data_IF_598105735065
#
_entry.id   IF_598105735065
#
_cell.length_a   1.000
_cell.length_b   1.000
_cell.length_c   1.000
_cell.angle_alpha   90.00
_cell.angle_beta   90.00
_cell.angle_gamma   90.00
#
_symmetry.space_group_name_H-M   'P 1'
#
loop_
_entity.id
_entity.type
_entity.pdbx_description
1 polymer ?
#
# COMPACT_ATOMS: atom_id res chain seq x y z
N UNK A 1 20.34 -0.91 6.74
CA UNK A 1 19.18 0.16 7.36
C UNK A 1 18.39 0.94 6.35
N UNK A 2 19.09 0.96 5.38
CA UNK A 2 18.52 1.74 3.93
C UNK A 2 17.05 0.71 3.59
N UNK A 3 17.67 -0.41 3.93
CA UNK A 3 17.06 -1.44 2.43
C UNK A 3 15.88 -1.68 3.11
N UNK A 4 15.40 -1.90 4.17
CA UNK A 4 14.14 -2.39 4.90
C UNK A 4 12.79 -1.33 4.99
N UNK A 5 13.55 -0.19 4.55
CA UNK A 5 12.95 1.92 4.33
C UNK A 5 12.62 1.40 2.59
N UNK A 6 13.41 1.11 1.68
CA UNK A 6 13.39 0.93 0.92
C UNK A 6 12.10 -0.05 -0.08
N UNK A 7 12.13 -1.42 0.86
CA UNK A 7 10.58 -1.93 0.83
C UNK A 7 9.68 -1.59 0.93
N UNK A 8 9.43 -0.86 2.32
CA UNK A 8 7.90 -0.13 2.57
C UNK A 8 7.42 0.88 1.52
N UNK A 9 8.62 1.48 0.94
CA UNK A 9 8.39 2.16 0.06
C UNK A 9 8.22 1.95 -1.05
N UNK A 10 8.50 0.83 -1.78
CA UNK A 10 7.92 0.08 -2.69
C UNK A 10 6.89 -0.47 -2.39
N UNK A 11 6.28 -1.39 -1.47
CA UNK A 11 5.08 -1.85 -1.06
C UNK A 11 3.85 -0.38 -1.54
N UNK A 12 4.33 0.47 -0.49
CA UNK A 12 3.47 2.03 -1.15
C UNK A 12 2.98 2.27 -2.71
N UNK A 13 4.29 2.42 -3.07
CA UNK A 13 4.40 2.52 -4.61
C UNK A 13 3.22 1.75 -5.50
N UNK A 14 3.71 0.55 -5.05
CA UNK A 14 2.87 -0.56 -6.01
C UNK A 14 1.24 -0.30 -5.91
N UNK A 15 1.40 -0.48 -4.62
CA UNK A 15 -0.16 -0.30 -3.80
C UNK A 15 -1.11 0.88 -4.85
N UNK A 16 -0.20 2.09 -4.29
CA UNK A 16 -0.92 3.30 -4.82
C UNK A 16 -1.11 3.10 -6.73
N UNK A 17 -0.14 2.51 -7.37
CA UNK A 17 -0.09 3.04 -8.72
C UNK A 17 -1.03 2.26 -9.29
N UNK A 18 -1.33 0.56 -8.88
CA UNK A 18 -2.00 0.06 -9.27
C UNK A 18 -3.50 -0.10 -8.86
N UNK A 19 -4.03 0.69 -7.05
CA UNK A 19 -5.17 0.74 -6.63
C UNK A 19 -5.53 2.01 -6.66
N UNK A 20 -4.71 2.58 -5.66
CA UNK A 20 -5.42 4.05 -4.95
C UNK A 20 -5.37 4.69 -5.82
N UNK A 21 -4.64 5.13 -6.69
CA UNK A 21 -4.84 6.31 -8.07
C UNK A 21 -5.82 6.39 -9.09
N UNK A 22 -6.86 4.32 -9.24
CA UNK A 22 -7.32 4.20 -9.91
C UNK A 22 -9.22 4.44 -9.03
N UNK A 23 -8.69 4.13 -7.80
CA UNK A 23 -10.21 4.38 -7.19
C UNK A 23 -10.77 5.65 -7.02
N UNK A 24 -12.01 5.82 -7.35
CA UNK A 24 -12.66 7.05 -6.95
C UNK A 24 -12.44 8.17 -6.04
N UNK A 25 -12.09 7.39 -4.30
CA UNK A 25 -11.21 8.73 -3.77
C UNK A 25 -10.57 7.52 -2.86
N UNK A 26 -9.69 7.71 -1.43
CA UNK A 26 -8.60 7.37 -0.80
C UNK A 26 -10.17 6.33 0.06
N UNK A 27 -11.41 7.25 0.44
CA UNK A 27 -12.26 6.71 1.58
C UNK A 27 -12.93 5.43 0.53
N UNK A 28 -12.86 5.56 -0.37
CA UNK A 28 -13.58 4.44 -1.48
C UNK A 28 -12.74 2.94 -1.34
N UNK A 29 -11.88 3.50 -1.67
CA UNK A 29 -10.45 2.13 -1.36
C UNK A 29 -10.70 1.72 -0.07
N UNK A 30 -10.44 2.12 0.88
CA UNK A 30 -10.39 2.47 2.28
C UNK A 30 -11.89 1.20 2.37
N UNK A 31 -12.54 1.64 1.99
CA UNK A 31 -14.18 0.70 2.46
C UNK A 31 -13.72 -0.29 1.90
N UNK A 32 -13.64 -1.00 0.38
CA UNK A 32 -13.75 -1.75 -0.27
C UNK A 32 -12.65 -2.69 0.23
N UNK A 33 -11.09 -2.31 1.11
CA UNK A 33 -10.56 -3.31 1.64
C UNK A 33 -10.71 -3.66 2.97
N UNK A 34 -11.57 -2.85 3.56
CA UNK A 34 -11.46 -3.00 5.14
C UNK A 34 -10.61 -2.65 5.72
N UNK A 35 -10.06 -1.37 5.71
CA UNK A 35 -9.00 -0.89 6.33
C UNK A 35 -9.32 1.01 6.67
N UNK A 36 -8.56 1.47 7.43
CA UNK A 36 -9.04 3.09 7.67
C UNK A 36 -8.61 3.92 6.40
N UNK A 37 -9.12 4.63 6.52
CA UNK A 37 -9.20 5.80 5.29
C UNK A 37 -7.62 6.58 5.70
N UNK A 38 -7.03 7.03 6.95
CA UNK A 38 -5.82 7.00 7.23
C UNK A 38 -4.78 6.22 6.96
N UNK A 39 -4.64 5.20 6.91
CA UNK A 39 -4.16 3.63 5.96
C UNK A 39 -4.09 4.53 4.65
N UNK A 40 -5.00 4.76 3.96
CA UNK A 40 -4.51 4.33 2.39
C UNK A 40 -4.14 6.20 2.19
N UNK A 41 -4.53 7.15 2.68
CA UNK A 41 -4.15 8.27 3.04
C UNK A 41 -2.45 8.04 3.13
N UNK A 42 -1.99 7.47 4.44
CA UNK A 42 -0.54 7.38 4.91
C UNK A 42 0.29 6.59 3.44
N UNK A 43 -0.50 5.57 2.78
CA UNK A 43 0.14 4.79 1.53
C UNK A 43 0.47 6.02 0.75
N UNK A 44 -0.37 6.80 0.02
CA UNK A 44 -0.41 7.63 -0.64
C UNK A 44 0.81 8.37 -0.69
N UNK A 45 0.64 9.34 0.82
CA UNK A 45 1.86 10.00 0.96
C UNK A 45 3.47 9.63 1.01
N UNK A 46 3.40 8.25 1.33
CA UNK A 46 4.97 7.53 0.95
C UNK A 46 5.01 7.28 0.14
N UNK A 47 4.19 7.01 -1.35
CA UNK A 47 4.38 6.97 -2.66
C UNK A 47 4.24 7.74 -3.14
N UNK A 48 4.17 9.13 -2.82
CA UNK A 48 4.11 10.07 -3.66
C UNK A 48 5.43 11.15 -2.57
N UNK A 49 6.16 10.41 -1.86
CA UNK A 49 7.29 11.37 -1.15
C UNK A 49 7.08 12.22 -0.27
N UNK A 50 5.82 12.57 0.19
CA UNK A 50 5.33 13.44 0.76
C UNK A 50 4.89 13.26 2.67
N UNK A 51 5.14 11.89 2.89
CA UNK A 51 5.07 11.44 4.23
C UNK A 51 6.31 12.37 4.78
N UNK A 52 5.96 13.09 5.68
CA UNK A 52 6.93 13.27 7.20
C UNK A 52 7.57 12.53 7.85
N UNK A 53 6.80 11.01 7.92
CA UNK A 53 6.81 9.66 8.89
C UNK A 53 6.79 8.67 8.62
N UNK A 54 7.88 7.87 8.99
CA UNK A 54 8.15 6.42 8.98
C UNK A 54 6.62 5.35 9.19
N UNK A 55 6.25 4.61 8.11
CA UNK A 55 5.13 3.88 8.34
C UNK A 55 5.16 2.14 8.40
N UNK A 56 4.58 1.91 9.61
CA UNK A 56 5.10 0.41 9.76
C UNK A 56 3.72 -0.13 8.96
N UNK A 57 3.59 -0.89 7.60
CA UNK A 57 2.44 -1.00 7.79
C UNK A 57 2.69 -2.73 8.25
N UNK A 58 1.38 -2.88 8.86
CA UNK A 58 0.71 -3.88 9.10
C UNK A 58 0.82 -4.99 8.03
N UNK A 59 1.48 -6.62 8.57
CA UNK A 59 1.21 -7.76 7.74
C UNK A 59 -0.60 -8.28 7.30
N UNK A 60 -1.35 -7.60 8.32
CA UNK A 60 -2.89 -7.39 7.98
C UNK A 60 -3.52 -6.97 7.67
N UNK A 61 -2.75 -5.38 7.10
CA UNK A 61 -3.57 -4.76 6.17
C UNK A 61 -2.90 -5.27 4.75
N UNK A 62 -1.99 -6.09 4.29
CA UNK A 62 -1.54 -6.36 3.44
C UNK A 62 -2.45 -7.32 2.97
N UNK A 63 -2.41 -8.11 3.65
CA UNK A 63 -3.24 -9.23 3.34
C UNK A 63 -4.81 -8.78 2.72
N UNK A 64 -5.31 -7.54 3.88
CA UNK A 64 -6.78 -7.45 3.66
C UNK A 64 -6.86 -6.71 1.80
N UNK A 65 -5.64 -6.19 1.67
CA UNK A 65 -5.39 -5.74 0.33
C UNK A 65 -5.29 -6.71 -0.52
N UNK A 66 -4.48 -7.34 -0.54
CA UNK A 66 -4.20 -8.22 -1.34
C UNK A 66 -5.56 -9.00 -1.81
N UNK A 67 -6.20 -9.57 -0.71
CA UNK A 67 -7.42 -10.41 -0.68
C UNK A 67 -8.47 -9.79 -1.60
N UNK A 68 -8.59 -8.49 -1.43
CA UNK A 68 -9.44 -7.92 -2.16
C UNK A 68 -9.34 -7.36 -3.88
N UNK A 69 -8.26 -7.87 -4.04
CA UNK A 69 -7.49 -7.26 -5.48
C UNK A 69 -6.87 -8.95 -5.90
N UNK A 70 -7.50 -9.78 -5.48
CA UNK A 70 -7.59 -11.32 -5.76
C UNK A 70 -5.92 -11.79 -6.32
N UNK A 71 -4.93 -11.43 -5.68
CA UNK A 71 -3.46 -11.53 -5.68
C UNK A 71 -3.01 -11.78 -4.55
N UNK A 72 -2.23 -13.23 -4.55
CA UNK A 72 -1.11 -13.58 -3.98
C UNK A 72 -0.38 -12.96 -3.25
N UNK A 73 0.13 -12.95 -1.92
CA UNK A 73 1.27 -12.49 -1.13
C UNK A 73 2.40 -12.92 -1.92
N UNK A 74 2.63 -14.11 -2.54
CA UNK A 74 3.97 -13.72 -3.50
C UNK A 74 3.82 -13.18 -4.38
N UNK A 75 2.87 -13.32 -5.33
CA UNK A 75 2.56 -12.18 -6.62
C UNK A 75 2.79 -11.13 -6.73
N UNK A 76 2.30 -10.71 -5.00
CA UNK A 76 2.59 -9.05 -4.65
C UNK A 76 3.99 -8.97 -4.42
N UNK A 77 4.75 -9.47 -4.01
CA UNK A 77 6.20 -9.55 -3.80
C UNK A 77 7.00 -9.63 -4.46
N UNK A 78 6.86 -10.70 -5.73
CA UNK A 78 6.91 -11.17 -6.76
C UNK A 78 7.04 -9.75 -8.16
N UNK A 79 6.15 -8.99 -8.03
CA UNK A 79 5.45 -7.99 -8.59
C UNK A 79 6.37 -6.71 -7.93
N UNK A 80 6.68 -6.31 -6.77
CA UNK A 80 7.65 -5.74 -6.59
C UNK A 80 9.21 -5.64 -7.19
N UNK A 81 9.57 -4.57 -7.52
CA UNK A 81 10.77 -4.72 -8.46
C UNK A 81 11.81 -4.21 -7.46
N UNK A 82 12.53 -5.18 -7.29
CA UNK A 82 13.89 -5.00 -5.58
C UNK A 82 14.97 -3.55 -6.24
#
# INVERSE_FOLDING_TARGET
MDDEKDIIINICKYIYTNWISQAESQREFASKCGIEESTARRIKNIALGTSKTDYNMSLRTLIRICKKQEISLEDFFGNIKS
#
